data_IF_517947894544
#
_entry.id   IF_517947894544
#
_cell.length_a   1.000
_cell.length_b   1.000
_cell.length_c   1.000
_cell.angle_alpha   90.00
_cell.angle_beta   90.00
_cell.angle_gamma   90.00
#
_symmetry.space_group_name_H-M   'P 1'
#
loop_
_entity.id
_entity.type
_entity.pdbx_description
1 polymer ?
#
# COMPACT_ATOMS: atom_id res chain seq x y z
N UNK A 1 22.47 -30.78 -71.53
CA UNK A 1 22.06 -29.24 -70.66
C UNK A 1 21.48 -29.80 -69.91
N UNK A 2 21.57 -29.82 -68.53
CA UNK A 2 21.10 -30.53 -66.84
C UNK A 2 20.02 -29.22 -65.92
N UNK A 3 19.24 -29.10 -65.60
CA UNK A 3 19.18 -27.18 -65.49
C UNK A 3 18.94 -28.34 -64.11
N UNK A 4 19.58 -27.61 -62.70
CA UNK A 4 19.38 -27.73 -61.35
C UNK A 4 18.55 -26.48 -60.51
N UNK A 5 17.29 -26.70 -60.35
CA UNK A 5 16.74 -26.13 -59.88
C UNK A 5 17.07 -25.93 -57.78
N UNK A 6 17.62 -24.93 -57.37
CA UNK A 6 17.96 -24.94 -56.03
C UNK A 6 16.81 -23.99 -55.53
N UNK A 7 15.92 -25.02 -54.92
CA UNK A 7 14.83 -24.81 -53.92
C UNK A 7 15.53 -24.18 -52.63
N UNK A 8 15.43 -22.51 -52.41
CA UNK A 8 15.77 -22.04 -51.07
C UNK A 8 14.41 -22.23 -50.42
N UNK A 9 15.05 -23.06 -49.01
CA UNK A 9 13.68 -23.30 -48.01
C UNK A 9 13.95 -22.04 -46.88
N UNK A 10 13.36 -21.01 -46.75
CA UNK A 10 13.22 -19.72 -46.04
C UNK A 10 12.71 -20.60 -44.68
N UNK A 11 13.18 -20.42 -43.92
CA UNK A 11 12.64 -21.01 -42.55
C UNK A 11 12.79 -19.41 -41.99
N UNK A 12 10.92 -19.55 -41.53
CA UNK A 12 10.83 -18.59 -41.00
C UNK A 12 10.66 -18.97 -39.17
N UNK A 13 11.46 -18.18 -38.21
CA UNK A 13 11.38 -18.38 -37.19
C UNK A 13 10.70 -17.43 -36.22
N UNK A 14 9.75 -18.24 -35.93
CA UNK A 14 8.28 -17.74 -35.49
C UNK A 14 8.99 -17.23 -33.99
N UNK A 15 9.32 -16.25 -33.37
CA UNK A 15 10.01 -15.43 -32.55
C UNK A 15 8.28 -15.60 -31.26
N UNK A 16 7.85 -16.83 -30.48
CA UNK A 16 7.04 -16.60 -29.70
C UNK A 16 7.34 -16.23 -28.64
N UNK A 17 6.44 -14.88 -28.49
CA UNK A 17 6.99 -13.78 -27.50
C UNK A 17 6.22 -14.19 -26.17
N UNK A 18 6.86 -14.69 -25.29
CA UNK A 18 6.07 -15.33 -23.98
C UNK A 18 5.62 -13.85 -23.65
N UNK A 19 4.44 -13.23 -23.64
CA UNK A 19 3.85 -12.43 -22.74
C UNK A 19 3.84 -12.40 -21.15
N UNK A 20 5.09 -12.03 -20.43
CA UNK A 20 5.03 -12.57 -19.23
C UNK A 20 3.52 -11.73 -18.16
N UNK A 21 2.99 -12.72 -18.18
CA UNK A 21 1.60 -12.48 -17.30
C UNK A 21 1.75 -11.13 -16.35
N UNK A 22 0.69 -10.36 -16.18
CA UNK A 22 0.95 -9.85 -15.01
C UNK A 22 0.78 -10.52 -13.60
N UNK A 23 2.09 -10.30 -12.71
CA UNK A 23 2.10 -10.76 -11.20
C UNK A 23 0.77 -9.99 -10.26
N UNK A 24 0.14 -11.33 -9.76
CA UNK A 24 -0.93 -10.86 -9.02
C UNK A 24 -0.53 -11.33 -7.82
N UNK A 25 -0.31 -10.79 -6.42
CA UNK A 25 -0.21 -10.44 -5.15
C UNK A 25 -1.28 -10.29 -3.86
N UNK A 26 -1.51 -11.33 -3.37
CA UNK A 26 -2.47 -10.60 -1.76
C UNK A 26 -1.61 -10.33 -0.55
N UNK A 27 -1.86 -9.95 0.08
CA UNK A 27 -1.36 -9.34 1.19
C UNK A 27 -1.28 -10.77 2.26
N UNK A 28 -0.33 -10.90 2.40
CA UNK A 28 -0.06 -12.00 3.64
C UNK A 28 -0.37 -10.80 5.12
N UNK A 29 -1.18 -10.77 5.29
CA UNK A 29 -1.62 -10.43 6.82
C UNK A 29 -1.13 -10.59 8.19
N UNK A 30 -0.51 -11.98 7.96
CA UNK A 30 0.57 -12.77 9.24
C UNK A 30 1.81 -12.13 9.08
N UNK A 31 2.25 -11.84 7.63
CA UNK A 31 4.14 -11.08 7.52
C UNK A 31 4.35 -9.72 7.47
N UNK A 32 3.07 -8.86 7.30
CA UNK A 32 2.41 -7.72 7.00
C UNK A 32 2.09 -6.51 8.46
N UNK A 33 2.76 -5.64 8.29
CA UNK A 33 2.50 -4.31 9.03
C UNK A 33 1.72 -2.99 8.17
N UNK A 34 0.79 -2.85 8.73
CA UNK A 34 -0.13 -1.45 8.36
C UNK A 34 0.32 -0.50 9.79
N UNK A 35 1.52 0.49 10.08
CA UNK A 35 1.63 0.96 11.37
C UNK A 35 1.60 2.87 10.92
N UNK A 36 1.70 3.27 12.09
CA UNK A 36 1.60 4.80 12.66
C UNK A 36 2.03 5.34 13.32
N UNK A 37 2.88 6.29 13.31
CA UNK A 37 3.10 6.93 14.71
C UNK A 37 2.52 8.87 14.49
N UNK A 38 2.45 9.09 16.04
CA UNK A 38 2.03 10.13 16.35
C UNK A 38 2.69 10.75 17.29
N UNK A 39 3.14 11.85 16.95
CA UNK A 39 4.09 12.65 18.45
C UNK A 39 3.52 13.33 19.59
N UNK A 40 4.14 13.16 20.73
CA UNK A 40 3.68 14.38 21.57
C UNK A 40 4.47 14.77 22.56
N UNK A 41 3.82 15.41 23.36
CA UNK A 41 5.17 16.44 24.45
C UNK A 41 5.94 15.00 24.72
N UNK A 42 5.53 14.51 25.24
CA UNK A 42 5.84 13.15 26.27
C UNK A 42 6.58 11.86 25.56
N UNK A 43 6.58 12.17 23.97
CA UNK A 43 7.30 10.84 23.19
C UNK A 43 6.12 10.78 22.07
N UNK A 44 6.39 9.56 21.59
CA UNK A 44 5.53 9.39 20.10
C UNK A 44 4.57 7.87 20.96
N UNK A 45 3.78 7.90 20.50
CA UNK A 45 2.77 7.21 20.35
C UNK A 45 2.85 6.43 19.16
N UNK A 46 3.24 4.71 19.11
CA UNK A 46 2.95 4.21 17.93
C UNK A 46 2.13 3.21 18.20
N UNK A 47 1.28 3.00 16.71
CA UNK A 47 0.06 2.27 16.80
C UNK A 47 -0.04 1.32 15.02
N UNK A 48 -0.87 0.36 15.11
CA UNK A 48 -1.08 -0.32 14.14
C UNK A 48 -2.64 -0.70 13.81
N UNK A 49 -2.82 -0.90 12.66
CA UNK A 49 -4.26 -2.04 12.14
C UNK A 49 -3.93 -3.42 12.32
N UNK A 50 -4.36 -4.09 12.51
CA UNK A 50 -4.55 -5.85 12.74
C UNK A 50 -4.92 -6.70 11.70
N UNK A 51 -6.01 -6.16 10.98
CA UNK A 51 -6.83 -6.30 10.14
C UNK A 51 -7.03 -5.49 8.75
N UNK A 52 -6.47 -5.93 7.84
CA UNK A 52 -5.92 -5.29 6.54
C UNK A 52 -6.29 -6.36 5.38
N UNK A 53 -6.65 -5.97 4.39
CA UNK A 53 -6.12 -6.75 2.65
C UNK A 53 -6.23 -6.07 1.43
N UNK A 54 -5.50 -6.52 0.79
CA UNK A 54 -5.14 -6.03 -0.43
C UNK A 54 -5.02 -6.73 -1.57
N UNK A 55 -4.22 -6.65 -2.75
CA UNK A 55 -4.32 -6.66 -4.15
C UNK A 55 -3.49 -5.64 -4.44
N UNK A 56 -2.08 -6.12 -5.21
CA UNK A 56 -1.38 -5.64 -5.70
C UNK A 56 -1.26 -6.50 -7.50
N UNK A 57 -0.95 -5.77 -8.72
CA UNK A 57 -1.34 -5.96 -10.07
C UNK A 57 0.03 -5.59 -10.62
N UNK A 58 1.41 -6.45 -10.71
CA UNK A 58 2.51 -5.55 -11.51
C UNK A 58 2.93 -6.11 -12.89
N UNK A 59 2.63 -5.08 -13.76
CA UNK A 59 3.35 -5.44 -15.22
C UNK A 59 4.29 -4.96 -14.83
N UNK A 60 5.83 -6.28 -15.17
CA UNK A 60 7.68 -5.72 -15.15
C UNK A 60 7.76 -4.93 -16.20
N UNK A 61 6.70 -5.12 -17.20
CA UNK A 61 7.99 -4.52 -18.62
C UNK A 61 6.86 -2.92 -18.91
N UNK A 62 5.73 -3.31 -18.29
CA UNK A 62 5.29 -1.55 -18.17
C UNK A 62 4.62 -1.05 -16.32
N UNK A 63 5.61 -1.05 -15.99
CA UNK A 63 5.66 -0.45 -14.42
C UNK A 63 4.47 0.82 -13.83
N UNK A 64 4.11 0.96 -14.84
CA UNK A 64 2.70 2.19 -15.00
C UNK A 64 1.74 1.44 -15.27
N UNK A 65 1.27 0.57 -15.36
CA UNK A 65 0.60 -0.36 -15.53
C UNK A 65 0.04 -0.92 -14.38
N UNK A 66 1.04 -0.93 -13.66
CA UNK A 66 0.52 -1.87 -12.12
C UNK A 66 -0.39 -0.86 -11.42
N UNK A 67 -1.01 -1.56 -10.47
CA UNK A 67 -2.13 -1.31 -9.80
C UNK A 67 -1.85 -1.95 -8.31
N UNK A 68 -2.68 -1.05 -6.74
CA UNK A 68 -2.38 -2.03 -5.88
C UNK A 68 -4.17 -1.26 -5.36
N UNK A 69 -4.75 -1.89 -4.69
CA UNK A 69 -5.96 -1.57 -3.90
C UNK A 69 -5.80 -2.42 -2.64
N UNK A 70 -5.79 -1.64 -1.28
CA UNK A 70 -6.22 -1.89 0.01
C UNK A 70 -7.26 -1.35 0.48
N UNK A 71 -7.68 -2.52 1.53
CA UNK A 71 -8.25 -2.41 2.74
C UNK A 71 -8.42 -2.74 4.03
N UNK A 72 -8.25 -1.29 5.21
CA UNK A 72 -8.27 -1.65 6.10
C UNK A 72 -9.71 -1.56 7.13
N UNK A 73 -9.72 -2.62 8.30
CA UNK A 73 -10.92 -2.55 8.96
C UNK A 73 -9.86 -1.59 9.99
N UNK A 74 -10.96 -0.69 10.55
CA UNK A 74 -10.29 0.43 11.16
C UNK A 74 -10.73 -0.14 12.89
N UNK A 75 -11.61 -0.65 12.73
CA UNK A 75 -12.44 -1.64 14.54
C UNK A 75 -11.04 -1.88 14.74
N UNK A 76 -9.53 -2.69 13.92
CA UNK A 76 -9.01 -3.23 14.21
C UNK A 76 -7.37 -1.82 14.57
N UNK A 77 -7.71 -0.95 14.88
CA UNK A 77 -6.64 -0.44 15.33
C UNK A 77 -5.88 -0.74 16.96
N UNK A 78 -4.72 -0.53 16.93
CA UNK A 78 -4.07 -1.14 17.95
C UNK A 78 -3.13 -0.09 18.16
N UNK A 79 -2.89 0.09 20.04
CA UNK A 79 -2.09 1.39 20.31
C UNK A 79 -1.45 0.79 21.07
N UNK A 80 -1.54 -0.51 21.67
CA UNK A 80 -1.53 -1.28 22.92
C UNK A 80 -2.05 -0.97 24.58
N UNK A 81 -2.83 0.04 24.26
CA UNK A 81 -3.47 0.66 25.43
C UNK A 81 -4.91 0.51 24.93
N UNK A 82 -5.52 -0.21 25.57
CA UNK A 82 -7.27 -0.62 25.45
C UNK A 82 -8.11 0.67 25.72
N UNK A 83 -7.92 1.58 26.12
CA UNK A 83 -8.75 2.59 26.88
C UNK A 83 -8.76 3.66 25.54
N UNK A 84 -7.35 4.34 25.17
CA UNK A 84 -7.05 4.84 24.35
C UNK A 84 -7.51 4.28 22.47
N UNK A 85 -7.67 2.84 22.28
CA UNK A 85 -8.03 2.38 21.19
C UNK A 85 -9.82 2.72 21.42
N UNK A 86 -10.14 2.27 21.74
CA UNK A 86 -12.07 2.62 22.27
C UNK A 86 -12.35 3.52 22.35
N UNK A 87 -10.93 4.88 23.02
CA UNK A 87 -11.80 6.40 22.28
C UNK A 87 -11.34 6.61 20.67
N UNK A 88 -10.49 6.07 20.40
CA UNK A 88 -10.01 6.61 18.85
C UNK A 88 -11.36 5.68 18.14
N UNK A 89 -11.75 4.59 18.26
CA UNK A 89 -12.76 3.94 17.68
C UNK A 89 -14.28 4.12 18.01
N UNK A 90 -14.40 5.19 19.20
CA UNK A 90 -15.53 6.34 18.95
C UNK A 90 -16.04 7.27 18.19
N UNK A 91 -17.49 7.85 18.54
CA UNK A 91 -17.72 8.62 17.10
C UNK A 91 -16.56 10.21 17.27
N UNK A 92 -16.16 9.76 18.18
CA UNK A 92 -15.21 11.20 19.11
C UNK A 92 -14.11 11.49 17.76
N UNK A 93 -13.74 10.41 17.44
CA UNK A 93 -12.43 10.11 16.10
C UNK A 93 -12.67 9.25 15.01
N UNK A 94 -12.57 8.18 15.21
CA UNK A 94 -13.15 7.30 13.58
C UNK A 94 -14.27 7.05 13.23
N UNK A 95 -15.42 7.20 14.50
CA UNK A 95 -16.85 6.83 14.28
C UNK A 95 -16.91 5.72 13.71
N UNK A 96 -16.04 4.77 13.97
CA UNK A 96 -15.79 3.46 13.07
C UNK A 96 -17.44 2.65 12.58
N UNK A 97 -18.54 2.65 13.70
CA UNK A 97 -20.27 2.57 13.59
C UNK A 97 -19.64 3.18 11.68
N UNK A 98 -19.70 4.18 11.25
CA UNK A 98 -19.61 5.22 10.41
C UNK A 98 -18.92 4.70 9.19
N UNK A 99 -17.85 4.89 9.59
CA UNK A 99 -16.81 4.51 8.63
C UNK A 99 -15.84 3.82 8.81
N UNK A 100 -16.21 2.31 8.95
CA UNK A 100 -15.52 1.00 9.54
C UNK A 100 -14.55 0.71 8.52
N UNK A 101 -13.98 1.27 7.49
CA UNK A 101 -12.95 0.66 6.55
C UNK A 101 -12.06 2.31 6.24
N UNK A 102 -10.75 2.01 6.00
CA UNK A 102 -10.13 2.96 5.11
C UNK A 102 -9.50 2.15 4.10
N UNK A 103 -9.99 3.03 2.94
CA UNK A 103 -9.30 2.39 1.54
C UNK A 103 -8.14 3.14 0.99
N UNK A 104 -7.13 2.25 0.06
CA UNK A 104 -6.50 3.12 -0.90
C UNK A 104 -6.74 2.53 -2.43
N UNK A 105 -6.73 3.12 -3.29
CA UNK A 105 -6.75 2.95 -4.77
C UNK A 105 -5.75 3.86 -5.29
N UNK A 106 -4.67 2.97 -5.97
CA UNK A 106 -3.79 3.80 -6.80
C UNK A 106 -4.67 4.10 -8.51
N UNK A 107 -3.74 5.33 -8.80
CA UNK A 107 -4.36 6.15 -9.59
C UNK A 107 -3.07 6.26 -10.88
N UNK A 108 -1.83 5.75 -10.66
CA UNK A 108 -0.93 5.66 -11.71
C UNK A 108 0.78 5.19 -10.46
N UNK A 109 1.18 4.41 -11.36
CA UNK A 109 2.70 4.68 -10.79
C UNK A 109 3.51 4.83 -11.42
N UNK A 110 4.64 5.34 -10.87
CA UNK A 110 6.12 5.92 -11.69
C UNK A 110 7.66 5.31 -11.07
N UNK A 111 7.95 4.20 -11.59
CA UNK A 111 9.25 4.06 -11.15
C UNK A 111 9.95 5.06 -10.95
N UNK A 112 10.66 4.67 -9.26
CA UNK A 112 11.49 6.53 -9.67
C UNK A 112 13.46 5.92 -9.07
N UNK A 113 13.38 4.71 -9.47
CA UNK A 113 14.80 3.63 -9.39
C UNK A 113 14.44 1.77 -9.11
N UNK A 114 15.59 1.33 -9.64
CA UNK A 114 15.83 0.23 -10.25
C UNK A 114 15.11 -0.84 -9.04
N UNK A 115 14.63 -0.48 -8.04
CA UNK A 115 13.63 -0.78 -6.11
C UNK A 115 12.78 -0.26 -5.82
N UNK A 116 12.64 1.00 -6.51
CA UNK A 116 11.75 2.17 -5.85
C UNK A 116 10.82 2.80 -6.65
N UNK A 117 9.27 3.17 -6.48
CA UNK A 117 8.67 3.98 -7.43
C UNK A 117 7.64 4.40 -5.97
N UNK A 118 6.98 5.79 -6.97
CA UNK A 118 5.77 6.38 -6.41
C UNK A 118 4.45 5.75 -6.44
N UNK A 119 3.52 5.76 -5.97
CA UNK A 119 2.08 5.01 -5.98
C UNK A 119 1.17 6.25 -5.82
N UNK A 120 0.85 7.39 -7.08
CA UNK A 120 -0.36 8.33 -6.43
C UNK A 120 -1.15 7.38 -6.25
N UNK A 121 -2.49 7.92 -5.68
CA UNK A 121 -3.92 7.05 -5.32
C UNK A 121 -4.87 7.99 -4.21
N UNK A 122 -6.02 7.34 -4.40
CA UNK A 122 -7.48 7.94 -3.59
C UNK A 122 -6.61 7.36 -2.15
N UNK A 123 -6.52 8.02 -1.14
CA UNK A 123 -6.87 7.48 0.44
C UNK A 123 -8.36 8.13 0.83
N UNK A 124 -9.62 7.07 1.26
CA UNK A 124 -10.64 7.26 1.74
C UNK A 124 -10.36 6.78 3.47
N UNK A 125 -10.44 7.97 4.26
CA UNK A 125 -10.40 7.39 5.34
C UNK A 125 -11.77 8.54 5.97
N UNK A 126 -12.24 8.10 6.65
CA UNK A 126 -13.21 8.82 7.84
C UNK A 126 -14.38 9.84 7.04
N UNK A 127 -14.89 8.78 5.74
CA UNK A 127 -15.82 9.89 4.87
C UNK A 127 -15.00 10.32 3.91
N UNK A 128 -13.45 11.16 3.52
CA UNK A 128 -12.89 11.93 3.29
C UNK A 128 -11.94 11.13 2.43
N UNK A 129 -12.19 11.43 1.16
CA UNK A 129 -10.75 10.85 -0.41
C UNK A 129 -9.74 12.23 -0.07
N UNK A 130 -8.56 11.89 -0.09
CA UNK A 130 -7.45 12.67 -0.49
C UNK A 130 -6.55 11.81 -1.32
N UNK A 131 -6.01 12.66 -2.17
CA UNK A 131 -5.19 11.95 -3.23
C UNK A 131 -3.46 11.87 -2.45
N UNK A 132 -3.26 10.73 -2.44
CA UNK A 132 -1.68 11.32 -1.49
C UNK A 132 -0.81 9.65 -2.35
N UNK A 133 0.41 9.70 -2.29
CA UNK A 133 1.62 9.25 -2.82
C UNK A 133 2.47 8.12 -1.59
N UNK A 134 2.68 7.24 -2.44
CA UNK A 134 2.77 6.13 -1.67
C UNK A 134 4.39 6.34 -2.26
N UNK A 135 5.41 6.01 -0.90
CA UNK A 135 7.01 5.70 -1.85
C UNK A 135 7.19 4.39 -1.39
N UNK A 136 7.35 3.63 -2.04
CA UNK A 136 7.39 2.43 -2.39
C UNK A 136 9.15 1.61 -2.38
N UNK A 137 9.07 0.70 -1.54
CA UNK A 137 10.71 0.41 -1.70
C UNK A 137 10.59 -1.30 -1.94
N UNK A 138 11.13 -2.03 -2.81
CA UNK A 138 11.66 -3.55 -2.97
C UNK A 138 12.23 -4.15 -1.84
N UNK A 139 11.88 -4.61 -0.98
CA UNK A 139 13.24 -5.44 -0.30
C UNK A 139 13.35 -6.90 -0.13
N UNK A 140 12.55 -7.63 -0.70
CA UNK A 140 12.67 -8.60 -1.57
C UNK A 140 11.98 -8.82 -2.43
N UNK A 141 12.42 -9.79 -3.94
CA UNK A 141 11.92 -10.17 -4.87
C UNK A 141 11.29 -11.64 -4.56
N UNK A 142 10.88 -12.16 -5.37
CA UNK A 142 10.21 -13.44 -5.52
C UNK A 142 11.88 -14.62 -5.57
N UNK A 143 12.08 -15.17 -4.58
CA UNK A 143 12.87 -16.17 -4.35
C UNK A 143 12.65 -17.98 -4.23
N UNK A 144 12.90 -18.59 -3.88
CA UNK A 144 12.53 -19.90 -3.44
C UNK A 144 11.06 -20.14 -2.93
N UNK A 145 10.97 -19.04 -2.29
CA UNK A 145 9.52 -18.38 -1.42
C UNK A 145 8.15 -18.26 -2.53
N UNK A 146 8.65 -17.76 -3.69
CA UNK A 146 7.48 -16.77 -4.51
C UNK A 146 7.38 -15.27 -3.75
N UNK A 147 7.29 -14.99 -2.70
CA UNK A 147 7.03 -13.82 -1.82
C UNK A 147 7.99 -13.13 -2.18
N UNK A 148 7.18 -11.70 -2.49
CA UNK A 148 7.89 -10.21 -2.19
C UNK A 148 7.29 -9.48 -1.35
N UNK A 149 8.32 -8.65 -0.87
CA UNK A 149 8.59 -7.92 0.41
C UNK A 149 8.40 -6.53 0.07
N UNK A 150 7.69 -5.52 0.23
CA UNK A 150 7.71 -3.62 0.37
C UNK A 150 8.12 -3.60 1.75
N UNK A 151 8.71 -2.05 1.50
CA UNK A 151 8.65 -0.76 2.51
C UNK A 151 7.66 -0.07 1.63
N UNK A 152 7.11 0.89 2.37
CA UNK A 152 6.29 1.61 2.00
C UNK A 152 6.21 3.12 2.73
N UNK A 153 6.13 3.79 2.69
CA UNK A 153 5.91 5.52 3.31
C UNK A 153 4.82 5.98 2.54
N UNK A 154 4.54 7.25 3.62
CA UNK A 154 4.02 8.44 2.84
C UNK A 154 4.67 9.72 3.40
N UNK A 155 4.49 10.73 2.31
CA UNK A 155 4.45 12.42 3.61
C UNK A 155 3.61 12.10 4.69
N UNK A 156 3.92 12.92 5.61
CA UNK A 156 3.31 13.09 6.80
C UNK A 156 1.70 13.12 6.64
N UNK A 157 0.93 12.35 6.86
CA UNK A 157 -0.61 12.68 6.64
C UNK A 157 -1.13 13.67 7.93
N UNK A 158 -1.87 14.85 7.25
CA UNK A 158 -2.50 15.39 8.20
C UNK A 158 -4.23 14.73 8.78
N UNK A 159 -3.98 14.64 10.17
CA UNK A 159 -5.42 14.36 10.69
C UNK A 159 -6.38 15.53 10.31
N UNK A 160 -6.56 16.32 10.62
CA UNK A 160 -7.49 17.35 10.27
C UNK A 160 -7.75 17.35 8.32
N UNK A 161 -7.35 17.03 7.80
CA UNK A 161 -7.56 16.49 6.08
C UNK A 161 -8.58 15.85 6.17
N UNK A 162 -8.73 14.70 6.74
CA UNK A 162 -9.54 13.76 7.06
C UNK A 162 -10.94 13.36 8.23
N UNK A 163 -11.01 14.87 8.75
CA UNK A 163 -11.68 15.31 9.77
C UNK A 163 -11.44 15.08 11.31
N UNK A 164 -10.11 14.06 11.01
CA UNK A 164 -9.81 13.48 12.36
C UNK A 164 -9.06 14.18 13.48
N UNK A 165 -10.01 15.07 14.14
CA UNK A 165 -9.53 15.72 15.29
C UNK A 165 -9.89 15.33 16.97
N UNK A 166 -8.87 15.86 17.16
CA UNK A 166 -9.76 16.09 18.95
C UNK A 166 -10.12 17.26 19.71
N UNK A 167 -10.82 17.30 20.55
CA UNK A 167 -10.88 18.98 20.84
C UNK A 167 -10.12 19.88 20.79
N UNK A 168 -10.15 20.69 20.86
CA UNK A 168 -9.14 22.20 21.06
C UNK A 168 -8.24 21.93 22.48
N UNK A 169 -8.74 21.76 23.19
CA UNK A 169 -8.00 22.17 24.60
C UNK A 169 -7.29 20.54 24.91
N UNK A 170 -8.43 19.35 24.70
CA UNK A 170 -7.25 18.07 24.37
C UNK A 170 -5.61 18.23 23.94
N UNK A 171 -5.55 19.10 22.10
CA UNK A 171 -4.67 19.22 21.35
C UNK A 171 -3.74 19.83 21.84
N UNK A 172 -4.13 20.67 22.33
CA UNK A 172 -3.39 22.25 23.20
C UNK A 172 -2.67 21.78 24.59
N UNK A 173 -3.42 20.58 25.46
CA UNK A 173 -3.05 20.26 26.69
C UNK A 173 -2.00 19.38 26.30
N UNK A 174 -2.08 18.10 25.62
CA UNK A 174 -1.09 17.09 25.19
C UNK A 174 -0.38 17.37 24.40
N UNK A 175 -0.09 18.23 23.69
CA UNK A 175 1.02 18.63 22.15
C UNK A 175 0.52 17.03 21.28
N UNK A 176 -0.42 17.02 20.76
CA UNK A 176 -0.84 15.43 20.22
C UNK A 176 -0.34 16.54 18.89
N UNK A 177 0.09 15.61 17.95
CA UNK A 177 0.85 16.46 16.35
C UNK A 177 -0.37 16.34 15.28
N UNK A 178 -0.91 17.08 14.62
CA UNK A 178 -1.54 17.03 13.68
C UNK A 178 -0.96 16.32 12.42
N UNK A 179 0.12 16.17 12.54
CA UNK A 179 0.34 14.83 11.58
C UNK A 179 1.04 13.62 11.79
N UNK A 180 1.03 12.22 10.82
CA UNK A 180 0.96 11.07 11.58
C UNK A 180 1.76 10.75 10.39
N UNK A 181 3.07 9.71 10.87
CA UNK A 181 4.05 9.40 10.06
C UNK A 181 3.25 7.82 9.25
N UNK A 182 3.10 7.03 8.61
CA UNK A 182 2.89 6.19 8.26
C UNK A 182 4.40 5.36 7.41
N UNK A 183 4.58 4.14 8.34
CA UNK A 183 5.36 3.19 7.97
C UNK A 183 4.50 1.88 7.74
N UNK A 184 4.74 1.33 6.04
CA UNK A 184 4.28 0.19 5.88
C UNK A 184 5.31 -1.24 5.68
N UNK A 185 5.12 -2.10 6.15
CA UNK A 185 6.07 -3.11 5.48
C UNK A 185 4.51 -4.40 4.75
N UNK A 186 4.55 -4.36 4.02
CA UNK A 186 3.73 -5.78 2.93
C UNK A 186 4.70 -6.99 2.79
N UNK A 187 4.15 -8.06 2.78
CA UNK A 187 4.68 -9.83 2.56
C UNK A 187 3.40 -9.40 1.38
N UNK A 188 3.48 -9.67 0.08
CA UNK A 188 2.77 -10.09 -0.83
C UNK A 188 2.62 -11.70 -1.28
N UNK A 189 1.70 -12.65 -0.91
CA UNK A 189 1.56 -13.65 -1.65
C UNK A 189 1.39 -14.60 -3.05
N UNK A 190 1.91 -14.80 -3.92
CA UNK A 190 1.00 -15.04 -4.98
C UNK A 190 -0.36 -15.16 -5.04
N UNK A 191 -1.25 -14.71 -5.63
CA UNK A 191 -2.61 -15.01 -5.90
C UNK A 191 -2.96 -16.62 -6.96
N UNK A 192 -3.08 -17.10 -6.82
CA UNK A 192 -3.34 -18.56 -7.33
C UNK A 192 -4.48 -18.29 -8.33
#
# INVERSE_FOLDING_TARGET
MRLRIIAAVAAITVMSSVALANETYKFDQSHSTIGFSVHQFLGTTHGRFTKFDGKIEIDREHPENSSVIAHIDVRSIDTGIGKRDNHLRSPEFFAVEKYPAITFNSRSVKQTGPQAGDILGDLTMHGVTKPITLHVKLLASPGETKQTRWAVTTDPLRRRDFNLMFPQAAESMSGISQTVAIKIEIEGAPAQ
#
